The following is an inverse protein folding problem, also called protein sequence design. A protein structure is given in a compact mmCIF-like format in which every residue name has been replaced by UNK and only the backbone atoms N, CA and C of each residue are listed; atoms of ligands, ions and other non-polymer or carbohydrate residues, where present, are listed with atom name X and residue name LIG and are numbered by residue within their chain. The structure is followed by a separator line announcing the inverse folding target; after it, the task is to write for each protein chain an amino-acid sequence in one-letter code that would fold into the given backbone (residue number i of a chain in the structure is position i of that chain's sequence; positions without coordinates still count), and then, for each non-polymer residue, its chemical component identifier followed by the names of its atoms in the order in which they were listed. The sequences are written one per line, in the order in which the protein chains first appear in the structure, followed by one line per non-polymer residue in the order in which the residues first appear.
data_IF_236348752884
#
_entry.id   IF_236348752884
#
_cell.length_a   1.000
_cell.length_b   1.000
_cell.length_c   1.000
_cell.angle_alpha   90.00
_cell.angle_beta   90.00
_cell.angle_gamma   90.00
#
_symmetry.space_group_name_H-M   'P 1'
#
loop_
_entity.id
_entity.type
_entity.pdbx_description
1 polymer ?
#
# COMPACT_ATOMS: atom_id res chain seq x y z
N UNK A 1 2.89 -56.35 -21.30
CA UNK A 1 4.00 -55.39 -21.14
C UNK A 1 3.54 -54.10 -21.83
N UNK A 2 2.04 -53.65 -21.72
CA UNK A 2 1.63 -52.72 -22.17
C UNK A 2 2.28 -50.96 -22.07
N UNK A 3 2.33 -50.87 -23.26
CA UNK A 3 2.93 -49.18 -23.59
C UNK A 3 2.11 -48.31 -22.50
N UNK A 4 2.55 -47.57 -22.08
CA UNK A 4 1.78 -46.28 -21.21
C UNK A 4 2.54 -45.31 -22.33
N UNK A 5 1.07 -45.13 -22.99
CA UNK A 5 1.10 -43.68 -23.90
C UNK A 5 1.34 -42.74 -22.29
N UNK A 6 2.07 -42.17 -22.91
CA UNK A 6 2.17 -40.50 -21.96
C UNK A 6 1.07 -39.54 -22.56
N UNK A 7 -0.26 -39.20 -21.97
CA UNK A 7 -0.95 -38.05 -22.71
C UNK A 7 0.07 -36.83 -21.99
N UNK A 8 0.37 -35.95 -23.41
CA UNK A 8 1.22 -34.62 -22.61
C UNK A 8 -0.21 -33.59 -22.84
N UNK A 9 -0.48 -33.13 -21.16
CA UNK A 9 -1.63 -32.15 -21.07
C UNK A 9 -1.77 -31.25 -22.26
N UNK A 10 -2.84 -30.69 -22.71
CA UNK A 10 -2.69 -29.44 -23.70
C UNK A 10 -2.12 -28.41 -22.90
N UNK A 11 -1.40 -27.16 -23.59
CA UNK A 11 -0.37 -26.73 -23.36
C UNK A 11 -1.75 -25.21 -23.36
N UNK A 12 -2.21 -24.79 -21.64
CA UNK A 12 -3.00 -23.97 -21.66
C UNK A 12 -2.57 -22.21 -22.28
N UNK A 13 -3.10 -21.53 -23.15
CA UNK A 13 -2.83 -20.44 -23.84
C UNK A 13 -2.73 -19.64 -22.48
N UNK A 14 -1.68 -19.25 -21.94
CA UNK A 14 -1.47 -18.03 -21.15
C UNK A 14 -2.57 -16.74 -22.07
N UNK A 15 -3.83 -16.54 -22.18
CA UNK A 15 -4.36 -15.19 -22.17
C UNK A 15 -3.60 -14.47 -21.26
N UNK A 16 -3.17 -13.46 -21.75
CA UNK A 16 -2.10 -12.22 -21.06
C UNK A 16 -3.52 -11.70 -20.57
N UNK A 17 -3.57 -11.82 -19.08
CA UNK A 17 -4.35 -11.32 -18.31
C UNK A 17 -3.44 -9.85 -17.85
N UNK A 18 -4.22 -8.74 -18.58
CA UNK A 18 -3.99 -7.59 -18.86
C UNK A 18 -4.03 -6.76 -17.31
N UNK A 19 -2.57 -6.71 -16.79
CA UNK A 19 -2.93 -5.56 -15.79
C UNK A 19 -4.03 -4.52 -15.43
N UNK A 20 -4.45 -4.46 -14.80
CA UNK A 20 -5.86 -3.12 -14.65
C UNK A 20 -4.48 -2.00 -14.66
N UNK A 21 -4.15 -1.53 -15.47
CA UNK A 21 -3.87 -0.13 -15.55
C UNK A 21 -3.70 0.50 -14.21
N UNK A 22 -2.61 1.08 -13.04
CA UNK A 22 -2.71 1.97 -12.36
C UNK A 22 -3.86 3.12 -12.83
N UNK A 23 -5.01 3.54 -12.33
CA UNK A 23 -5.94 4.62 -12.97
C UNK A 23 -5.20 5.56 -12.15
N UNK A 24 -4.81 6.84 -13.72
CA UNK A 24 -4.25 8.10 -12.67
C UNK A 24 -5.22 8.52 -11.22
N UNK A 25 -4.46 9.40 -10.52
CA UNK A 25 -5.48 9.48 -9.55
C UNK A 25 -6.39 10.75 -10.07
N UNK A 26 -6.44 11.19 -11.58
CA UNK A 26 -7.44 11.79 -12.73
C UNK A 26 -8.29 10.65 -12.57
N UNK A 27 -7.95 9.74 -13.08
CA UNK A 27 -8.76 8.78 -13.88
C UNK A 27 -10.65 8.50 -12.45
N UNK A 28 -9.83 8.31 -11.32
CA UNK A 28 -10.75 8.11 -10.13
C UNK A 28 -11.31 9.29 -10.04
N UNK A 29 -11.15 10.65 -10.29
CA UNK A 29 -12.07 11.42 -10.17
C UNK A 29 -13.04 11.70 -10.83
N UNK A 30 -12.81 10.82 -12.00
CA UNK A 30 -13.91 11.06 -13.36
C UNK A 30 -14.95 9.61 -13.05
N UNK A 31 -14.89 8.80 -12.15
CA UNK A 31 -15.78 7.85 -12.02
C UNK A 31 -16.46 8.01 -10.35
N UNK A 32 -16.82 9.01 -9.68
CA UNK A 32 -17.66 9.83 -9.13
C UNK A 32 -18.43 10.18 -9.65
N UNK A 33 -20.05 9.87 -9.81
CA UNK A 33 -21.45 10.36 -10.30
C UNK A 33 -21.25 11.84 -9.92
N UNK A 34 -21.40 12.96 -10.97
CA UNK A 34 -21.23 14.53 -10.87
C UNK A 34 -22.23 14.19 -9.34
N UNK A 35 -21.79 14.87 -8.16
CA UNK A 35 -22.25 15.01 -7.60
C UNK A 35 -22.59 16.82 -7.64
N UNK A 36 -23.82 17.07 -8.10
CA UNK A 36 -24.35 18.12 -8.05
C UNK A 36 -23.88 19.26 -6.56
N UNK A 37 -23.35 20.08 -6.79
CA UNK A 37 -23.00 20.44 -5.65
C UNK A 37 -23.72 21.85 -4.80
N UNK A 38 -24.79 20.90 -4.22
CA UNK A 38 -25.48 21.69 -2.87
C UNK A 38 -24.71 21.39 -2.10
N UNK A 39 -24.32 22.97 -1.02
CA UNK A 39 -24.16 23.14 -0.12
C UNK A 39 -24.50 21.19 1.02
N UNK A 40 -23.62 21.29 1.70
CA UNK A 40 -24.28 20.49 2.98
C UNK A 40 -25.60 21.37 3.87
N UNK A 41 -26.53 20.60 3.91
CA UNK A 41 -27.85 21.33 4.38
C UNK A 41 -27.63 22.47 5.62
N UNK A 42 -26.70 22.02 6.46
CA UNK A 42 -26.12 23.28 7.50
C UNK A 42 -25.59 24.64 7.14
N UNK A 43 -24.77 24.63 5.46
CA UNK A 43 -24.66 25.77 5.38
C UNK A 43 -25.39 26.36 4.36
N UNK A 44 -26.52 25.47 4.26
CA UNK A 44 -27.93 26.47 3.51
C UNK A 44 -29.16 27.24 4.35
N UNK A 45 -28.67 26.88 5.22
CA UNK A 45 -30.27 27.25 6.46
C UNK A 45 -29.17 27.06 7.71
N UNK A 46 -28.62 28.52 8.21
CA UNK A 46 -28.45 28.68 9.62
C UNK A 46 -29.31 28.85 10.65
N UNK A 47 -30.48 28.28 10.48
CA UNK A 47 -31.33 27.48 11.51
C UNK A 47 -30.99 26.66 11.78
N UNK A 48 -30.08 25.32 11.17
CA UNK A 48 -29.87 23.88 11.17
C UNK A 48 -28.79 23.96 12.52
N UNK A 49 -28.33 23.45 13.21
CA UNK A 49 -27.13 23.64 14.42
C UNK A 49 -25.96 22.32 13.09
N UNK A 50 -25.11 22.31 13.12
CA UNK A 50 -24.23 21.32 13.08
C UNK A 50 -24.10 19.94 13.69
N UNK A 51 -24.51 19.36 13.37
CA UNK A 51 -24.77 17.79 14.04
C UNK A 51 -23.16 17.14 14.90
N UNK A 52 -23.03 17.90 15.43
CA UNK A 52 -21.48 17.67 16.23
C UNK A 52 -21.41 16.37 17.01
N UNK A 53 -22.23 15.98 17.97
CA UNK A 53 -22.72 14.69 18.53
C UNK A 53 -22.45 13.67 17.53
N UNK A 54 -23.70 13.43 16.51
CA UNK A 54 -23.28 12.51 15.75
C UNK A 54 -22.57 12.60 15.24
N UNK A 55 -21.42 13.49 14.57
CA UNK A 55 -19.56 13.75 13.78
C UNK A 55 -19.07 12.72 15.18
N UNK A 56 -18.97 12.95 16.54
CA UNK A 56 -18.24 12.54 17.37
C UNK A 56 -18.25 10.89 17.20
N UNK A 57 -19.69 10.75 17.29
CA UNK A 57 -20.24 9.20 17.66
C UNK A 57 -19.69 8.58 16.04
N UNK A 58 -19.86 9.55 15.11
CA UNK A 58 -19.55 8.21 13.36
C UNK A 58 -17.70 8.04 13.91
N UNK A 59 -16.93 9.40 14.46
CA UNK A 59 -15.59 9.09 14.60
C UNK A 59 -14.88 8.15 15.56
N UNK A 60 -15.84 8.03 16.65
CA UNK A 60 -15.39 7.16 17.53
C UNK A 60 -15.88 5.65 16.92
N UNK A 61 -17.00 5.30 16.20
CA UNK A 61 -17.09 4.22 15.27
C UNK A 61 -15.91 4.08 14.49
N UNK A 62 -15.60 4.75 13.64
CA UNK A 62 -14.64 4.50 12.38
C UNK A 62 -13.52 3.91 13.15
N UNK A 63 -12.84 4.53 14.31
CA UNK A 63 -11.86 4.56 15.21
C UNK A 63 -12.10 3.05 15.82
N UNK A 64 -12.79 2.82 15.97
CA UNK A 64 -12.95 1.56 17.04
C UNK A 64 -12.77 0.40 15.34
N UNK A 65 -13.68 0.47 14.20
CA UNK A 65 -13.16 -0.38 13.21
C UNK A 65 -12.30 -0.39 12.68
N UNK A 66 -11.38 0.77 12.72
CA UNK A 66 -9.11 0.79 12.70
C UNK A 66 -9.03 -0.33 13.58
N UNK A 67 -9.31 0.03 14.37
CA UNK A 67 -8.74 -0.98 15.47
C UNK A 67 -8.80 -2.67 15.41
N UNK A 68 -9.97 -2.74 15.05
CA UNK A 68 -10.43 -4.42 14.56
C UNK A 68 -9.65 -4.72 13.31
N UNK A 69 -9.71 -3.48 11.92
CA UNK A 69 -9.66 -4.17 10.73
C UNK A 69 -7.55 -4.26 10.92
N UNK A 70 -7.18 -3.42 11.52
CA UNK A 70 -5.65 -3.18 11.51
C UNK A 70 -5.08 -3.85 13.04
N UNK A 71 -5.63 -4.41 13.54
CA UNK A 71 -5.29 -5.53 14.87
C UNK A 71 -4.12 -6.46 14.08
N UNK A 72 -3.81 -7.07 13.23
CA UNK A 72 -3.11 -7.84 12.92
C UNK A 72 -2.22 -7.24 12.53
N UNK A 73 -2.13 -5.95 11.70
CA UNK A 73 -0.95 -5.47 11.66
C UNK A 73 -0.11 -5.04 12.69
N UNK A 74 -1.08 -4.45 13.72
CA UNK A 74 -0.29 -4.49 14.93
C UNK A 74 0.56 -5.84 15.90
N UNK A 75 -0.31 -6.70 16.15
CA UNK A 75 0.22 -7.73 16.25
C UNK A 75 2.06 -8.32 15.84
N UNK A 76 1.70 -7.88 14.50
CA UNK A 76 2.86 -8.53 13.59
C UNK A 76 4.03 -7.43 13.38
N UNK A 77 3.89 -6.20 13.87
CA UNK A 77 4.62 -4.39 14.08
C UNK A 77 5.68 -4.66 13.83
N UNK A 78 6.48 -6.10 14.72
CA UNK A 78 8.00 -5.98 14.85
C UNK A 78 8.33 -7.22 13.89
N UNK A 79 7.84 -8.28 12.94
CA UNK A 79 7.99 -9.26 12.02
C UNK A 79 7.74 -8.03 10.44
N UNK A 80 7.13 -7.22 10.55
CA UNK A 80 6.82 -6.05 9.62
C UNK A 80 7.76 -4.93 9.36
N UNK A 81 8.47 -4.51 10.58
CA UNK A 81 9.44 -4.00 10.46
C UNK A 81 10.80 -4.71 10.61
N UNK A 82 11.01 -6.03 10.44
CA UNK A 82 12.01 -5.84 9.56
C UNK A 82 12.36 -6.06 8.64
N UNK A 83 11.30 -6.32 7.22
CA UNK A 83 11.70 -5.73 6.76
C UNK A 83 11.46 -4.25 6.03
N UNK A 84 11.09 -3.22 6.75
CA UNK A 84 10.93 -1.86 6.31
C UNK A 84 12.29 -1.51 6.20
N UNK A 85 13.59 -1.83 6.65
CA UNK A 85 14.88 -2.12 6.24
C UNK A 85 15.52 -3.17 6.97
N UNK A 86 15.85 -3.93 5.76
CA UNK A 86 16.63 -5.50 6.19
C UNK A 86 17.75 -4.70 6.76
N UNK A 87 18.15 -3.89 6.66
CA UNK A 87 19.92 -3.64 6.10
C UNK A 87 20.55 -3.27 7.79
N UNK A 88 19.50 -2.71 8.97
CA UNK A 88 19.69 -2.05 9.83
C UNK A 88 18.50 -3.08 11.19
N UNK A 89 18.28 -4.23 10.52
CA UNK A 89 17.81 -5.61 11.40
C UNK A 89 18.76 -6.63 11.60
N UNK A 90 19.16 -6.67 12.90
CA UNK A 90 19.85 -7.84 13.43
C UNK A 90 19.02 -9.53 13.18
N UNK A 91 20.31 -10.21 12.69
CA UNK A 91 19.77 -11.66 11.96
C UNK A 91 19.51 -12.41 13.40
N UNK A 92 20.67 -12.34 14.44
CA UNK A 92 20.41 -13.20 15.22
C UNK A 92 19.55 -12.88 16.17
N UNK A 93 18.86 -11.78 16.63
CA UNK A 93 17.72 -11.18 17.45
C UNK A 93 16.49 -11.84 16.73
N UNK A 94 16.19 -11.76 15.02
CA UNK A 94 15.19 -11.93 14.54
C UNK A 94 14.94 -13.43 14.64
N UNK A 95 13.62 -13.85 14.36
CA UNK A 95 12.88 -14.91 14.68
C UNK A 95 13.82 -16.06 13.41
N UNK A 96 14.05 -17.41 14.11
CA UNK A 96 14.87 -18.53 12.81
C UNK A 96 14.22 -18.46 11.38
N UNK A 97 12.71 -18.63 11.36
CA UNK A 97 11.95 -18.41 10.62
C UNK A 97 12.18 -17.32 9.14
N UNK A 98 12.67 -16.37 9.81
CA UNK A 98 13.33 -15.26 8.96
C UNK A 98 14.84 -14.93 8.65
N UNK A 99 15.63 -15.52 9.19
CA UNK A 99 16.88 -15.29 9.75
C UNK A 99 17.62 -15.38 7.86
N UNK A 100 17.59 -16.93 7.44
CA UNK A 100 17.50 -17.22 6.09
C UNK A 100 17.12 -15.75 4.98
N UNK A 101 16.27 -15.63 5.15
CA UNK A 101 15.68 -14.62 4.17
C UNK A 101 15.81 -12.81 4.19
N UNK A 102 16.24 -12.53 5.77
CA UNK A 102 17.04 -10.96 6.25
C UNK A 102 18.57 -11.10 5.25
N UNK A 103 19.12 -12.76 5.70
CA UNK A 103 20.51 -12.87 5.20
C UNK A 103 20.27 -12.67 3.65
N UNK A 104 19.53 -13.25 2.81
CA UNK A 104 19.41 -13.13 1.44
C UNK A 104 18.95 -11.09 1.22
N UNK A 105 18.62 -11.00 1.58
CA UNK A 105 17.95 -9.16 1.58
C UNK A 105 19.35 -8.61 2.07
N UNK A 106 20.06 -8.91 2.86
CA UNK A 106 21.43 -8.17 2.76
C UNK A 106 22.45 -8.05 2.46
N UNK A 107 22.41 -9.89 1.81
CA UNK A 107 23.49 -9.57 1.09
C UNK A 107 23.29 -9.65 -0.77
N UNK A 108 22.42 -8.77 -1.21
CA UNK A 108 22.20 -7.87 -1.69
C UNK A 108 22.59 -6.41 -2.49
N UNK A 109 23.55 -6.48 -2.59
CA UNK A 109 24.47 -4.89 -2.99
C UNK A 109 23.47 -3.98 -3.60
N UNK A 110 22.71 -4.42 -4.78
CA UNK A 110 21.59 -3.84 -5.43
C UNK A 110 21.01 -2.63 -4.51
N UNK A 111 20.22 -3.55 -3.48
CA UNK A 111 18.80 -3.25 -2.85
C UNK A 111 19.62 -2.47 -1.65
N UNK A 112 20.73 -2.18 -1.48
CA UNK A 112 21.41 -1.99 -0.35
C UNK A 112 21.26 0.27 -0.11
N UNK A 113 21.63 0.11 -1.58
CA UNK A 113 21.32 1.59 -2.19
C UNK A 113 20.34 2.13 -2.08
N UNK A 114 19.32 1.17 -2.17
CA UNK A 114 17.83 2.03 -2.18
C UNK A 114 17.23 1.98 -1.01
N UNK A 115 17.67 1.92 0.18
CA UNK A 115 17.07 1.37 1.53
C UNK A 115 18.40 2.54 2.43
N UNK A 116 19.32 3.36 1.33
CA UNK A 116 19.80 4.55 2.56
C UNK A 116 18.93 5.37 2.39
N UNK A 117 19.07 6.42 3.81
CA UNK A 117 18.24 7.51 3.79
C UNK A 117 18.32 8.37 3.24
N UNK A 118 17.58 8.59 2.27
CA UNK A 118 17.67 9.88 1.94
C UNK A 118 17.02 11.16 2.61
N UNK A 119 17.29 12.02 2.54
CA UNK A 119 16.72 12.85 3.40
C UNK A 119 15.50 13.47 2.85
N UNK A 120 14.55 14.27 3.30
CA UNK A 120 13.29 14.34 2.62
C UNK A 120 14.00 15.86 2.06
N UNK A 121 15.08 16.31 2.02
CA UNK A 121 15.45 17.83 1.31
C UNK A 121 16.03 16.94 0.38
N UNK A 122 16.90 15.71 -0.03
CA UNK A 122 17.11 15.20 -1.55
C UNK A 122 15.95 14.64 -2.04
N UNK A 123 14.98 14.39 -1.40
CA UNK A 123 14.28 13.75 -2.58
C UNK A 123 13.24 15.12 -3.19
N UNK A 124 13.16 16.36 -2.23
CA UNK A 124 12.67 17.44 -2.91
C UNK A 124 13.68 18.30 -4.19
N UNK A 125 14.96 17.99 -3.51
CA UNK A 125 15.78 18.58 -4.87
C UNK A 125 15.88 17.88 -5.67
N UNK A 126 16.09 16.96 -5.91
CA UNK A 126 15.06 15.65 -7.41
C UNK A 126 14.09 16.10 -7.78
N UNK A 127 12.88 16.12 -7.18
CA UNK A 127 12.11 16.62 -7.88
C UNK A 127 11.92 18.17 -8.56
N UNK A 128 13.12 18.80 -8.82
CA UNK A 128 13.11 20.23 -9.59
C UNK A 128 13.50 19.98 -10.64
N UNK A 129 14.48 19.04 -10.91
CA UNK A 129 15.13 19.06 -12.30
C UNK A 129 14.28 18.42 -13.46
N UNK A 130 12.73 18.19 -12.99
CA UNK A 130 11.67 18.10 -14.38
C UNK A 130 10.89 19.22 -14.45
N UNK A 131 11.73 20.39 -14.70
CA UNK A 131 11.62 21.41 -15.47
C UNK A 131 11.79 21.17 -17.20
N UNK A 132 10.27 21.31 -17.24
CA UNK A 132 10.34 20.60 -18.72
C UNK A 132 11.11 21.75 -19.69
N UNK A 133 11.67 20.98 -19.98
CA UNK A 133 13.00 21.34 -21.39
C UNK A 133 11.24 21.54 -22.57
N UNK A 134 11.69 22.44 -22.93
CA UNK A 134 10.40 23.61 -24.07
C UNK A 134 10.05 22.91 -24.98
#
# INVERSE_FOLDING_TARGET
MDVLSSEVPPKKKRTGGLFPSLLSSTDLLLQIPPTNTSLPVWEQNPAVPFPAEKCVEALEMLKAEFGVRFRQLHVNAKEIRLFQNPFVADIDEAQPSYQFELAELQNCDVLKDAFKPNSLIDFYAASQNDTYLT
#
